data_IF_151748456490
#
_entry.id   IF_151748456490
#
_cell.length_a   1.000
_cell.length_b   1.000
_cell.length_c   1.000
_cell.angle_alpha   90.00
_cell.angle_beta   90.00
_cell.angle_gamma   90.00
#
_symmetry.space_group_name_H-M   'P 1'
#
loop_
_entity.id
_entity.type
_entity.pdbx_description
1 polymer ?
#
# COMPACT_ATOMS: atom_id res chain seq x y z
N UNK A 1 48.23 24.68 -28.53
CA UNK A 1 48.20 24.22 -26.94
C UNK A 1 47.60 24.26 -25.76
N UNK A 2 47.04 25.69 -25.83
CA UNK A 2 46.10 26.76 -25.17
C UNK A 2 44.40 26.35 -25.39
N UNK A 3 44.36 25.75 -26.38
CA UNK A 3 42.87 25.28 -26.55
C UNK A 3 42.64 23.61 -25.08
N UNK A 4 43.59 22.86 -24.89
CA UNK A 4 44.32 21.63 -24.42
C UNK A 4 44.21 22.27 -23.60
N UNK A 5 45.14 23.23 -22.40
CA UNK A 5 45.05 23.39 -21.63
C UNK A 5 44.02 23.99 -20.95
N UNK A 6 42.95 24.52 -21.72
CA UNK A 6 41.84 25.45 -21.37
C UNK A 6 40.62 24.13 -21.37
N UNK A 7 40.60 23.31 -21.81
CA UNK A 7 39.30 22.34 -22.24
C UNK A 7 39.81 21.04 -21.36
N UNK A 8 41.31 20.67 -21.52
CA UNK A 8 41.05 19.36 -20.79
C UNK A 8 42.73 19.20 -20.27
N UNK A 9 43.24 20.07 -19.25
CA UNK A 9 44.67 19.93 -18.66
C UNK A 9 45.17 19.01 -18.28
N UNK A 10 44.18 17.47 -18.12
CA UNK A 10 44.93 16.16 -17.66
C UNK A 10 45.14 15.53 -18.80
N UNK A 11 44.93 15.71 -20.37
CA UNK A 11 45.23 15.49 -21.35
C UNK A 11 47.00 15.38 -21.81
N UNK A 12 46.94 14.15 -21.68
CA UNK A 12 49.31 14.73 -21.92
C UNK A 12 49.12 14.17 -23.35
N UNK A 13 50.41 15.24 -23.76
CA UNK A 13 50.41 15.61 -25.19
C UNK A 13 51.94 14.90 -25.11
N UNK A 14 51.68 14.21 -26.46
CA UNK A 14 53.50 13.63 -27.30
C UNK A 14 53.28 14.59 -28.29
N UNK A 15 54.87 14.73 -28.41
CA UNK A 15 55.05 15.61 -29.78
C UNK A 15 56.13 14.73 -30.64
N UNK A 16 55.95 14.51 -31.57
CA UNK A 16 56.92 14.17 -32.74
C UNK A 16 57.51 15.28 -33.65
N UNK A 17 58.28 16.41 -32.85
CA UNK A 17 58.46 17.25 -34.47
C UNK A 17 58.98 16.24 -35.49
N UNK A 18 58.69 16.94 -36.68
CA UNK A 18 59.20 16.71 -38.02
C UNK A 18 58.87 17.63 -39.39
N UNK A 19 59.70 17.61 -40.41
CA UNK A 19 59.45 18.64 -41.25
C UNK A 19 58.81 18.79 -41.72
N UNK A 20 57.89 19.64 -41.80
CA UNK A 20 56.61 19.55 -42.73
C UNK A 20 56.87 20.42 -44.11
N UNK A 21 57.88 20.90 -44.51
CA UNK A 21 58.20 21.08 -45.91
C UNK A 21 59.68 21.03 -46.77
N UNK A 22 59.89 20.98 -47.79
CA UNK A 22 61.03 20.56 -48.44
C UNK A 22 61.19 19.37 -48.52
N UNK A 23 62.12 19.08 -49.60
CA UNK A 23 62.39 17.24 -49.87
C UNK A 23 62.93 16.80 -48.83
N UNK A 24 62.19 15.19 -49.07
CA UNK A 24 62.07 14.62 -47.75
C UNK A 24 60.74 14.66 -47.01
N UNK A 25 60.27 15.75 -46.48
CA UNK A 25 59.11 15.97 -45.27
C UNK A 25 58.31 14.73 -45.80
N UNK A 26 58.19 14.22 -46.20
CA UNK A 26 56.52 13.37 -46.43
C UNK A 26 57.01 11.85 -45.62
N UNK A 27 58.44 11.42 -46.18
CA UNK A 27 58.73 10.48 -45.54
C UNK A 27 59.40 10.81 -43.86
N UNK A 28 59.86 11.56 -43.64
CA UNK A 28 60.06 12.34 -42.25
C UNK A 28 58.45 12.10 -40.87
N UNK A 29 57.23 13.03 -41.48
CA UNK A 29 56.66 12.75 -41.36
C UNK A 29 55.58 11.12 -40.54
N UNK A 30 56.02 10.61 -41.98
CA UNK A 30 55.39 9.06 -42.13
C UNK A 30 56.72 8.34 -40.75
N UNK A 31 57.49 8.14 -40.83
CA UNK A 31 58.59 7.97 -39.92
C UNK A 31 58.33 8.00 -38.68
N UNK A 32 57.72 9.92 -38.12
CA UNK A 32 56.85 10.23 -36.87
C UNK A 32 55.58 9.68 -36.36
N UNK A 33 55.06 9.49 -37.81
CA UNK A 33 53.59 8.69 -37.45
C UNK A 33 54.13 7.13 -36.23
N UNK A 34 54.83 6.70 -37.65
CA UNK A 34 55.16 5.01 -37.13
C UNK A 34 55.66 5.11 -35.77
N UNK A 35 57.03 6.41 -35.13
CA UNK A 35 57.21 6.54 -33.73
C UNK A 35 55.88 6.68 -32.75
N UNK A 36 55.02 7.09 -33.27
CA UNK A 36 53.71 7.42 -32.37
C UNK A 36 53.30 6.20 -32.19
N UNK A 37 52.84 5.47 -33.31
CA UNK A 37 52.02 4.53 -33.48
C UNK A 37 52.81 3.19 -32.44
N UNK A 38 54.08 3.07 -32.82
CA UNK A 38 55.02 1.88 -32.02
C UNK A 38 55.14 2.56 -30.36
N UNK A 39 55.14 3.65 -29.77
CA UNK A 39 55.01 3.92 -28.72
C UNK A 39 53.62 3.71 -27.76
N UNK A 40 52.62 3.44 -28.47
CA UNK A 40 51.27 3.17 -27.96
C UNK A 40 50.86 4.00 -26.67
N UNK A 41 51.42 4.85 -27.14
CA UNK A 41 50.92 6.02 -25.96
C UNK A 41 49.62 7.17 -25.94
N UNK A 42 49.45 7.94 -27.60
CA UNK A 42 48.51 8.54 -27.58
C UNK A 42 47.23 7.41 -28.25
N UNK A 43 45.81 7.80 -27.65
CA UNK A 43 44.64 7.32 -28.43
C UNK A 43 44.09 8.06 -29.66
N UNK A 44 44.61 9.06 -29.88
CA UNK A 44 44.87 9.64 -30.90
C UNK A 44 45.85 10.68 -31.51
N UNK A 45 45.95 10.97 -32.79
CA UNK A 45 47.30 11.64 -33.13
C UNK A 45 46.44 12.79 -34.44
N UNK A 46 47.20 13.93 -34.34
CA UNK A 46 46.59 15.33 -35.16
C UNK A 46 48.16 15.30 -35.82
N UNK A 47 47.71 15.07 -37.00
CA UNK A 47 48.91 15.81 -38.31
C UNK A 47 48.33 17.00 -38.32
N UNK A 48 49.70 17.85 -38.54
CA UNK A 48 49.11 19.24 -38.64
C UNK A 48 50.29 20.35 -38.57
N UNK A 49 50.45 21.54 -38.94
CA UNK A 49 51.47 22.28 -39.46
C UNK A 49 51.25 23.71 -38.61
N UNK A 50 51.53 24.49 -38.35
CA UNK A 50 52.00 26.17 -38.02
C UNK A 50 50.98 26.55 -39.51
N UNK A 51 51.03 28.06 -39.48
CA UNK A 51 50.39 29.00 -40.36
C UNK A 51 51.77 28.85 -41.64
N UNK A 52 50.94 29.01 -43.12
CA UNK A 52 52.25 29.07 -43.92
C UNK A 52 51.52 29.27 -45.37
N UNK A 53 52.44 28.94 -46.52
CA UNK A 53 52.10 29.16 -47.78
C UNK A 53 51.70 27.97 -48.52
N UNK A 54 50.81 28.21 -49.71
CA UNK A 54 50.37 27.22 -50.17
C UNK A 54 51.38 25.96 -50.42
N UNK A 55 52.44 26.60 -50.89
CA UNK A 55 53.69 25.71 -51.40
C UNK A 55 54.05 24.75 -50.38
N UNK A 56 53.92 25.36 -49.46
CA UNK A 56 54.18 24.09 -47.93
C UNK A 56 53.49 23.44 -47.62
N UNK A 57 52.32 23.42 -48.47
CA UNK A 57 51.09 22.08 -48.24
C UNK A 57 51.53 20.62 -49.05
N UNK A 58 52.59 20.57 -49.80
CA UNK A 58 53.06 19.49 -51.12
C UNK A 58 53.33 18.12 -49.99
N UNK A 59 54.22 18.55 -48.93
CA UNK A 59 54.30 17.11 -48.15
C UNK A 59 53.47 16.45 -47.43
N UNK A 60 52.22 16.75 -47.78
CA UNK A 60 50.88 16.27 -46.95
C UNK A 60 50.06 15.88 -48.56
N UNK A 61 50.00 15.75 -49.71
CA UNK A 61 49.86 15.48 -51.32
C UNK A 61 50.48 14.17 -51.46
N UNK A 62 51.81 13.70 -50.85
CA UNK A 62 52.83 12.50 -50.85
C UNK A 62 52.31 11.41 -50.54
N UNK A 63 52.60 10.22 -51.42
CA UNK A 63 51.69 8.96 -51.14
C UNK A 63 52.75 8.32 -50.13
N UNK A 64 54.18 8.55 -49.62
CA UNK A 64 54.44 8.15 -48.41
C UNK A 64 53.30 8.09 -47.10
N UNK A 65 53.14 9.46 -47.02
CA UNK A 65 52.59 9.97 -45.46
C UNK A 65 51.04 9.30 -45.86
N UNK A 66 50.48 9.61 -46.99
CA UNK A 66 48.64 9.36 -47.09
C UNK A 66 49.07 7.69 -47.14
N UNK A 67 50.03 6.53 -47.38
CA UNK A 67 49.91 5.29 -46.98
C UNK A 67 50.32 5.13 -45.49
N UNK A 68 50.75 6.09 -44.50
CA UNK A 68 51.24 6.01 -43.32
C UNK A 68 49.99 6.35 -42.65
N UNK A 69 49.53 7.23 -42.91
CA UNK A 69 48.03 7.71 -42.33
C UNK A 69 47.21 6.40 -42.28
N UNK A 70 46.59 5.73 -43.44
CA UNK A 70 45.71 4.83 -43.71
C UNK A 70 45.89 3.66 -42.79
N UNK A 71 47.64 3.28 -43.03
CA UNK A 71 48.05 2.06 -42.15
C UNK A 71 47.98 2.10 -40.65
N UNK A 72 47.65 3.68 -40.15
CA UNK A 72 47.65 3.89 -39.05
C UNK A 72 46.59 2.99 -38.29
N UNK A 73 46.60 2.31 -36.80
CA UNK A 73 45.70 1.61 -36.06
C UNK A 73 45.07 2.53 -35.03
N UNK A 74 45.31 3.72 -35.02
CA UNK A 74 45.01 5.24 -34.07
C UNK A 74 44.87 5.85 -34.54
N UNK A 75 43.25 6.91 -34.33
CA UNK A 75 42.37 7.24 -35.25
C UNK A 75 43.50 8.61 -35.83
N UNK A 76 43.64 9.47 -36.65
CA UNK A 76 44.37 10.44 -37.21
C UNK A 76 43.48 11.55 -37.22
N UNK A 77 43.38 12.95 -37.00
CA UNK A 77 42.88 14.34 -37.58
C UNK A 77 44.12 14.94 -38.22
N UNK A 78 43.46 14.81 -39.39
CA UNK A 78 44.39 16.18 -40.34
C UNK A 78 44.17 17.14 -39.77
N UNK A 79 44.88 18.48 -39.70
CA UNK A 79 44.54 19.62 -39.50
C UNK A 79 45.71 20.69 -40.09
N UNK A 80 46.24 20.44 -41.58
CA UNK A 80 46.96 20.52 -42.62
C UNK A 80 46.54 21.92 -43.41
N UNK A 81 45.17 22.46 -43.76
CA UNK A 81 44.88 23.73 -44.17
C UNK A 81 43.49 23.84 -43.95
N UNK A 82 43.04 24.93 -44.78
CA UNK A 82 42.33 25.88 -44.22
C UNK A 82 40.86 25.31 -45.12
N UNK A 83 39.45 25.70 -44.91
CA UNK A 83 38.89 25.18 -45.55
C UNK A 83 38.41 24.99 -47.00
N UNK A 84 39.74 26.16 -47.73
CA UNK A 84 39.56 25.75 -49.30
C UNK A 84 40.98 25.18 -49.75
N UNK A 85 41.61 24.84 -49.29
CA UNK A 85 42.57 24.02 -49.38
C UNK A 85 42.42 22.55 -48.75
N UNK A 86 42.57 21.13 -49.62
CA UNK A 86 42.31 20.34 -49.51
C UNK A 86 43.51 19.08 -49.61
N UNK A 87 44.44 18.29 -48.74
CA UNK A 87 44.99 17.74 -49.03
C UNK A 87 44.98 16.09 -49.03
N UNK A 88 45.71 15.61 -49.60
CA UNK A 88 45.99 13.68 -49.67
C UNK A 88 45.29 13.98 -48.47
N UNK A 89 46.54 13.79 -47.71
CA UNK A 89 46.12 13.31 -45.67
C UNK A 89 45.07 14.12 -45.34
N UNK A 90 44.46 14.72 -45.71
CA UNK A 90 42.91 15.35 -44.87
C UNK A 90 41.79 14.24 -45.61
N UNK A 91 41.67 13.99 -46.95
CA UNK A 91 40.60 12.70 -47.86
C UNK A 91 41.26 11.37 -46.90
N UNK A 92 42.81 11.17 -46.55
CA UNK A 92 42.93 9.69 -45.62
C UNK A 92 42.86 9.37 -44.23
N UNK A 93 42.81 10.48 -43.89
CA UNK A 93 42.97 10.83 -42.02
C UNK A 93 40.88 10.36 -41.85
N UNK A 94 41.02 9.87 -40.97
CA UNK A 94 39.99 9.82 -40.02
C UNK A 94 38.85 11.05 -39.99
N UNK A 95 39.09 12.27 -39.84
CA UNK A 95 38.48 13.45 -39.40
C UNK A 95 39.67 14.55 -39.99
N UNK A 96 38.99 15.94 -40.54
CA UNK A 96 39.45 16.59 -41.00
C UNK A 96 39.16 17.69 -39.98
N UNK A 97 40.30 18.73 -39.82
CA UNK A 97 39.94 20.05 -39.06
C UNK A 97 40.24 21.30 -39.70
N UNK A 98 40.25 22.31 -39.69
CA UNK A 98 40.41 23.58 -40.65
C UNK A 98 42.03 24.30 -39.93
N UNK A 99 42.32 23.85 -38.58
CA UNK A 99 43.32 24.30 -38.05
C UNK A 99 44.15 23.27 -36.79
N UNK A 100 45.16 23.34 -36.59
CA UNK A 100 45.84 22.31 -35.36
C UNK A 100 44.65 22.63 -33.79
N UNK A 101 44.08 23.96 -33.73
CA UNK A 101 43.60 24.47 -32.83
C UNK A 101 42.45 24.50 -32.80
N UNK A 102 41.41 23.99 -33.62
CA UNK A 102 40.49 23.06 -34.26
C UNK A 102 40.23 21.29 -33.85
N UNK A 103 41.32 20.94 -34.51
CA UNK A 103 41.33 19.68 -33.89
C UNK A 103 41.75 19.38 -33.06
N UNK A 104 42.55 19.89 -31.99
CA UNK A 104 42.14 20.07 -30.56
C UNK A 104 41.13 20.14 -29.86
N UNK A 105 40.20 20.91 -30.15
CA UNK A 105 39.03 21.53 -29.91
C UNK A 105 37.89 20.26 -30.00
N UNK A 106 38.25 19.00 -31.16
CA UNK A 106 37.44 18.29 -31.63
C UNK A 106 37.21 16.54 -31.19
N UNK A 107 38.74 16.86 -30.37
CA UNK A 107 40.04 15.74 -29.93
C UNK A 107 39.50 15.43 -28.33
N UNK A 108 39.12 16.66 -27.36
CA UNK A 108 39.20 16.57 -25.92
C UNK A 108 37.78 16.98 -25.62
N UNK A 109 36.86 16.88 -24.79
CA UNK A 109 35.88 17.37 -24.01
C UNK A 109 36.58 18.56 -23.36
N UNK A 110 35.31 19.39 -23.12
CA UNK A 110 35.37 20.84 -22.56
C UNK A 110 35.32 20.46 -20.82
N UNK A 111 36.11 20.50 -20.44
CA UNK A 111 36.37 20.42 -19.05
C UNK A 111 35.58 21.56 -17.83
N UNK A 112 35.25 23.03 -18.79
CA UNK A 112 34.16 23.56 -18.05
C UNK A 112 32.96 22.73 -17.94
N UNK A 113 32.32 21.95 -19.00
CA UNK A 113 31.05 21.42 -19.15
C UNK A 113 31.10 20.36 -18.39
N UNK A 114 31.94 19.56 -18.37
CA UNK A 114 31.91 18.23 -17.06
C UNK A 114 32.10 18.78 -16.05
N UNK A 115 32.96 19.69 -15.39
CA UNK A 115 32.80 20.43 -13.91
C UNK A 115 31.24 20.43 -14.00
N UNK A 116 30.60 21.53 -14.58
CA UNK A 116 29.18 21.74 -14.50
C UNK A 116 28.50 20.79 -14.67
N UNK A 117 28.87 19.83 -14.94
CA UNK A 117 27.77 18.37 -15.19
C UNK A 117 27.91 17.97 -13.75
N UNK A 118 29.28 17.39 -13.06
CA UNK A 118 29.66 17.01 -12.09
C UNK A 118 28.96 17.90 -10.99
N UNK A 119 29.14 19.07 -10.72
CA UNK A 119 28.34 19.86 -9.82
C UNK A 119 26.93 20.46 -9.74
N UNK A 120 26.06 20.11 -10.86
CA UNK A 120 24.58 20.18 -10.61
C UNK A 120 24.20 18.47 -10.66
N UNK A 121 25.24 17.71 -10.92
CA UNK A 121 24.81 15.87 -10.01
C UNK A 121 24.03 16.18 -8.46
N UNK A 122 24.42 16.46 -7.89
CA UNK A 122 24.33 16.32 -6.27
C UNK A 122 23.04 17.00 -6.41
N UNK A 123 22.54 18.07 -6.87
CA UNK A 123 21.17 18.84 -6.79
C UNK A 123 19.40 17.58 -7.73
N UNK A 124 20.44 17.53 -8.65
CA UNK A 124 19.83 16.24 -9.55
C UNK A 124 19.61 14.94 -8.77
N UNK A 125 20.27 14.19 -8.45
CA UNK A 125 20.60 13.23 -7.19
C UNK A 125 19.12 13.07 -6.06
N UNK A 126 19.59 14.44 -5.51
CA UNK A 126 18.83 14.91 -4.52
C UNK A 126 16.94 15.25 -4.54
N UNK A 127 16.55 15.64 -5.83
CA UNK A 127 15.19 15.70 -6.36
C UNK A 127 15.24 14.37 -7.28
N UNK A 128 15.70 13.51 -7.39
CA UNK A 128 15.10 12.08 -7.58
C UNK A 128 15.18 11.39 -6.40
N UNK A 129 15.66 10.99 -5.34
CA UNK A 129 15.96 10.60 -4.28
C UNK A 129 14.52 11.47 -3.74
N UNK A 130 14.33 12.42 -3.25
CA UNK A 130 13.09 13.14 -2.59
C UNK A 130 11.89 12.97 -3.58
N UNK A 131 11.58 12.72 -4.71
CA UNK A 131 10.32 12.38 -5.57
C UNK A 131 10.22 10.91 -5.46
N UNK A 132 11.43 10.20 -5.32
CA UNK A 132 11.15 8.72 -5.22
C UNK A 132 10.37 8.05 -3.77
N UNK A 133 11.01 9.01 -2.76
CA UNK A 133 10.65 8.96 -1.02
C UNK A 133 8.56 9.16 -1.66
N UNK A 134 8.37 10.41 -1.83
CA UNK A 134 7.02 10.88 -2.13
C UNK A 134 6.07 9.87 -2.94
N UNK A 135 6.75 9.70 -4.00
CA UNK A 135 5.55 8.19 -4.68
C UNK A 135 5.55 7.40 -3.64
N UNK A 136 6.66 6.80 -2.74
CA UNK A 136 6.38 5.55 -1.95
C UNK A 136 5.62 6.12 -0.68
N UNK A 137 5.59 6.95 -0.23
CA UNK A 137 4.55 7.87 0.94
C UNK A 137 3.33 7.75 -0.31
N UNK A 138 2.95 8.45 -0.98
CA UNK A 138 1.95 8.17 -1.60
C UNK A 138 0.97 7.24 -2.19
N UNK A 139 1.89 5.57 -1.99
CA UNK A 139 1.47 4.48 -2.19
C UNK A 139 1.00 3.96 -1.35
N UNK A 140 1.94 4.19 -0.24
CA UNK A 140 1.43 3.61 1.26
C UNK A 140 -0.13 4.00 1.64
N UNK A 141 -0.30 5.69 2.01
CA UNK A 141 -1.44 6.32 2.14
C UNK A 141 -2.52 5.43 1.41
N UNK A 142 -2.03 5.69 -0.19
CA UNK A 142 -3.36 5.36 -1.09
C UNK A 142 -3.73 3.54 -0.93
N UNK A 143 -2.77 2.62 0.03
CA UNK A 143 -3.25 1.44 -0.02
C UNK A 143 -3.88 1.35 1.63
N UNK A 144 -3.76 2.16 2.30
CA UNK A 144 -4.36 2.31 3.90
C UNK A 144 -5.75 3.16 3.72
N UNK A 145 -6.05 4.09 3.03
CA UNK A 145 -7.18 4.74 2.76
C UNK A 145 -7.99 2.76 2.20
N UNK A 146 -7.57 2.43 1.06
CA UNK A 146 -8.12 1.10 0.39
C UNK A 146 -8.75 0.31 1.43
N UNK A 147 -7.48 -0.29 2.37
CA UNK A 147 -7.91 -1.64 3.20
C UNK A 147 -8.77 -0.89 4.57
N UNK A 148 -8.94 0.33 4.48
CA UNK A 148 -9.52 1.26 6.01
C UNK A 148 -11.56 1.09 5.06
N UNK A 149 -11.45 1.55 4.06
CA UNK A 149 -12.64 1.29 3.32
C UNK A 149 -13.40 0.20 3.08
N UNK A 150 -12.35 -1.15 2.89
CA UNK A 150 -12.86 -2.60 2.17
C UNK A 150 -12.96 -2.97 3.88
N UNK A 151 -12.24 -2.72 4.81
CA UNK A 151 -12.71 -3.14 5.99
C UNK A 151 -13.99 -2.50 6.70
N UNK A 152 -14.41 -1.29 6.42
CA UNK A 152 -15.61 -0.44 7.12
C UNK A 152 -16.82 -1.40 6.36
N UNK A 153 -16.59 -1.70 4.87
CA UNK A 153 -17.56 -2.37 3.83
C UNK A 153 -18.04 -3.98 4.75
N UNK A 154 -16.57 -4.07 5.23
CA UNK A 154 -16.81 -5.66 5.51
C UNK A 154 -17.23 -5.51 6.79
N UNK A 155 -17.34 -4.92 8.09
CA UNK A 155 -17.64 -5.00 9.59
C UNK A 155 -18.81 -4.76 9.36
N UNK A 156 -19.49 -3.13 8.65
CA UNK A 156 -20.54 -2.92 8.93
C UNK A 156 -22.01 -3.87 8.58
N UNK A 157 -21.83 -4.68 7.66
CA UNK A 157 -23.00 -5.38 8.09
C UNK A 157 -23.22 -6.75 9.19
N UNK A 158 -22.07 -7.19 9.44
CA UNK A 158 -21.57 -8.01 10.49
C UNK A 158 -22.42 -7.22 11.99
N UNK A 159 -21.77 -6.17 12.02
CA UNK A 159 -22.43 -5.09 13.32
C UNK A 159 -23.87 -4.86 13.13
N UNK A 160 -24.28 -4.82 11.82
CA UNK A 160 -25.91 -4.46 11.58
C UNK A 160 -27.01 -6.36 11.73
N UNK A 161 -26.13 -6.82 11.71
CA UNK A 161 -26.72 -8.45 11.81
C UNK A 161 -26.72 -8.66 13.15
N UNK A 162 -25.27 -8.10 14.36
CA UNK A 162 -25.65 -8.80 15.56
C UNK A 162 -26.39 -7.34 16.26
N UNK A 163 -26.67 -6.55 15.93
CA UNK A 163 -27.58 -5.45 16.08
C UNK A 163 -29.44 -6.15 15.82
N UNK A 164 -29.75 -6.57 14.95
CA UNK A 164 -30.74 -7.43 14.58
C UNK A 164 -31.41 -8.68 15.54
N UNK A 165 -29.89 -9.39 15.24
CA UNK A 165 -29.89 -11.04 15.96
C UNK A 165 -30.63 -10.66 17.54
N UNK A 166 -29.85 -9.32 18.11
CA UNK A 166 -29.97 -8.93 19.65
C UNK A 166 -31.21 -8.24 19.89
N UNK A 167 -31.92 -7.74 18.80
CA UNK A 167 -33.36 -7.53 19.47
C UNK A 167 -34.25 -8.48 19.05
N UNK A 168 -34.21 -9.28 18.04
CA UNK A 168 -34.90 -10.53 18.15
C UNK A 168 -34.85 -11.43 19.33
N UNK A 169 -33.76 -11.78 19.39
CA UNK A 169 -33.32 -12.51 20.90
C UNK A 169 -34.58 -12.04 21.52
N UNK A 170 -34.08 -10.29 22.39
CA UNK A 170 -34.33 -9.85 23.05
C UNK A 170 -36.38 -10.02 23.38
N UNK A 171 -36.84 -9.87 22.10
CA UNK A 171 -38.57 -9.92 21.57
C UNK A 171 -39.13 -11.59 22.07
N UNK A 172 -37.87 -12.39 21.20
CA UNK A 172 -38.39 -13.99 21.76
C UNK A 172 -38.49 -14.33 22.92
N UNK A 173 -37.66 -13.50 23.62
CA UNK A 173 -37.21 -13.90 24.93
C UNK A 173 -38.10 -13.11 26.15
N UNK A 174 -38.60 -12.09 25.72
CA UNK A 174 -40.31 -11.79 26.60
C UNK A 174 -40.89 -11.73 25.93
N UNK A 175 -41.40 -12.61 24.84
CA UNK A 175 -42.64 -13.23 24.27
C UNK A 175 -42.62 -14.78 25.32
N UNK A 176 -41.83 -15.37 25.15
CA UNK A 176 -41.33 -16.44 26.13
C UNK A 176 -41.60 -16.35 27.64
N UNK A 177 -41.26 -15.33 28.06
CA UNK A 177 -41.93 -15.07 29.07
C UNK A 177 -43.16 -14.81 29.83
N UNK A 178 -44.00 -14.17 28.79
CA UNK A 178 -44.99 -13.67 28.54
C UNK A 178 -45.66 -14.63 28.73
N UNK A 179 -45.80 -15.83 27.97
CA UNK A 179 -46.74 -17.20 27.91
C UNK A 179 -45.97 -18.04 29.07
N UNK A 180 -45.32 -18.02 29.54
CA UNK A 180 -45.07 -19.29 30.95
C UNK A 180 -45.65 -18.18 31.97
N UNK A 181 -45.29 -16.81 32.32
CA UNK A 181 -46.50 -16.13 33.31
C UNK A 181 -48.03 -16.07 32.96
N UNK A 182 -48.01 -15.87 31.80
CA UNK A 182 -49.64 -16.82 31.45
C UNK A 182 -50.11 -18.12 31.86
N UNK A 183 -49.26 -19.03 31.24
CA UNK A 183 -49.45 -20.06 31.83
C UNK A 183 -49.14 -20.62 33.19
N UNK A 184 -48.38 -20.07 34.03
CA UNK A 184 -48.49 -19.72 35.42
C UNK A 184 -49.87 -19.10 36.34
N UNK A 185 -49.81 -18.17 35.78
CA UNK A 185 -50.99 -17.23 36.53
C UNK A 185 -52.44 -18.24 36.19
N UNK A 186 -52.95 -18.76 35.00
CA UNK A 186 -53.77 -19.95 34.93
C UNK A 186 -54.08 -20.75 35.52
N UNK A 187 -52.60 -22.19 36.08
CA UNK A 187 -52.61 -22.96 36.65
C UNK A 187 -52.77 -22.95 38.22
N UNK A 188 -51.85 -21.64 38.50
CA UNK A 188 -52.46 -21.17 40.25
C UNK A 188 -54.40 -20.33 40.03
N UNK A 189 -55.09 -19.91 39.35
CA UNK A 189 -56.37 -19.69 39.15
C UNK A 189 -57.12 -21.41 39.38
N UNK A 190 -56.65 -22.13 38.66
CA UNK A 190 -56.80 -23.02 38.69
C UNK A 190 -57.04 -24.27 39.97
N UNK A 191 -55.82 -24.06 40.48
CA UNK A 191 -55.79 -24.82 41.66
C UNK A 191 -56.28 -23.98 43.35
N UNK A 192 -56.16 -22.44 42.84
CA UNK A 192 -57.36 -21.55 43.74
C UNK A 192 -58.77 -21.89 43.46
N UNK A 193 -59.44 -21.88 42.16
CA UNK A 193 -60.95 -22.75 42.57
C UNK A 193 -61.09 -23.95 43.05
N UNK A 194 -60.08 -24.58 42.66
CA UNK A 194 -60.16 -26.42 43.39
C UNK A 194 -59.88 -26.32 44.43
N UNK A 195 -59.28 -25.21 45.57
CA UNK A 195 -58.95 -25.35 46.90
C UNK A 195 -60.24 -25.38 47.73
N UNK A 196 -60.42 -25.89 49.24
CA UNK A 196 -61.37 -26.69 49.71
C UNK A 196 -61.47 -24.84 50.63
N UNK A 197 -59.82 -24.36 50.91
CA UNK A 197 -59.86 -22.94 51.62
C UNK A 197 -61.05 -21.41 50.44
N UNK A 198 -60.92 -21.87 49.46
CA UNK A 198 -61.69 -21.15 48.21
C UNK A 198 -62.97 -21.14 48.52
N UNK A 199 -63.69 -22.07 48.35
CA UNK A 199 -64.87 -22.42 49.41
C UNK A 199 -65.55 -22.06 50.10
N UNK A 200 -64.39 -22.04 51.35
CA UNK A 200 -64.71 -21.41 53.22
C UNK A 200 -64.77 -20.57 52.32
N UNK A 201 -63.82 -19.64 51.97
CA UNK A 201 -63.79 -17.97 51.64
C UNK A 201 -64.99 -17.73 51.61
N UNK A 202 -65.73 -18.24 50.76
CA UNK A 202 -67.41 -17.50 49.76
C UNK A 202 -68.02 -17.24 50.73
N UNK A 203 -68.09 -17.85 51.89
CA UNK A 203 -69.12 -18.22 53.16
C UNK A 203 -69.81 -19.55 53.18
N UNK A 204 -69.33 -20.70 52.75
CA UNK A 204 -69.65 -21.98 53.08
C UNK A 204 -68.88 -22.12 54.48
N UNK A 205 -69.72 -23.00 55.18
CA UNK A 205 -69.30 -23.61 56.09
C UNK A 205 -69.28 -25.32 56.00
N UNK A 206 -68.08 -25.76 56.54
CA UNK A 206 -68.20 -27.52 56.56
C UNK A 206 -68.68 -27.79 57.78
N UNK A 207 -69.48 -28.72 57.93
CA UNK A 207 -70.11 -29.52 59.24
C UNK A 207 -69.46 -30.53 59.08
N UNK A 208 -68.51 -30.94 60.23
CA UNK A 208 -67.90 -32.12 60.71
C UNK A 208 -68.54 -32.80 62.11
N UNK A 209 -68.03 -34.04 62.56
CA UNK A 209 -68.44 -34.63 63.84
C UNK A 209 -67.23 -34.58 64.71
N UNK A 210 -67.13 -34.69 65.93
CA UNK A 210 -66.09 -34.28 66.71
C UNK A 210 -65.20 -35.66 65.99
N UNK A 211 -65.43 -36.67 65.48
CA UNK A 211 -64.61 -37.44 64.94
C UNK A 211 -64.59 -37.41 63.71
N UNK A 212 -64.36 -36.53 63.03
CA UNK A 212 -63.88 -35.16 61.72
C UNK A 212 -64.56 -35.88 60.78
N UNK A 213 -65.77 -36.43 60.56
CA UNK A 213 -66.58 -37.14 59.67
C UNK A 213 -67.44 -36.10 58.95
N UNK A 214 -67.20 -35.19 57.54
CA UNK A 214 -68.40 -34.45 56.90
C UNK A 214 -70.12 -34.92 56.79
N UNK A 215 -70.64 -34.03 58.04
CA UNK A 215 -71.94 -33.58 57.16
C UNK A 215 -72.51 -33.12 56.17
N UNK A 216 -73.36 -34.09 55.02
CA UNK A 216 -73.37 -33.30 53.91
C UNK A 216 -75.08 -33.50 53.73
N UNK A 217 -76.10 -34.04 54.50
CA UNK A 217 -77.36 -34.44 54.33
C UNK A 217 -77.85 -34.28 55.31
N UNK A 218 -79.19 -33.41 54.80
CA UNK A 218 -80.38 -33.46 56.00
C UNK A 218 -80.59 -34.31 57.18
N UNK A 219 -80.46 -35.35 56.72
CA UNK A 219 -80.63 -37.12 57.83
C UNK A 219 -79.70 -37.01 58.52
N UNK A 220 -78.14 -36.52 58.24
CA UNK A 220 -76.97 -36.47 58.95
C UNK A 220 -77.33 -35.65 60.30
N UNK A 221 -77.79 -34.88 60.75
CA UNK A 221 -78.50 -34.06 61.58
C UNK A 221 -79.66 -34.57 62.67
N UNK A 222 -79.31 -35.01 63.89
CA UNK A 222 -80.30 -35.45 64.44
C UNK A 222 -80.51 -34.08 65.78
N UNK A 223 -81.73 -33.94 66.29
CA UNK A 223 -81.55 -32.68 67.51
C UNK A 223 -80.96 -33.28 69.04
N UNK A 224 -79.97 -32.35 69.17
CA UNK A 224 -79.16 -32.14 70.29
C UNK A 224 -77.63 -33.17 69.96
N UNK A 225 -77.60 -33.13 68.37
CA UNK A 225 -76.41 -33.56 67.88
C UNK A 225 -75.18 -32.28 68.00
N UNK A 226 -74.08 -32.39 68.49
CA UNK A 226 -72.81 -31.54 68.53
C UNK A 226 -71.52 -31.71 67.73
N UNK A 227 -71.91 -30.82 66.90
CA UNK A 227 -70.61 -30.67 65.59
C UNK A 227 -69.69 -29.51 65.58
N UNK A 228 -68.48 -29.67 64.97
CA UNK A 228 -67.95 -28.43 64.73
C UNK A 228 -68.32 -28.27 62.99
N UNK A 229 -68.52 -26.77 62.97
CA UNK A 229 -68.39 -26.10 61.79
C UNK A 229 -67.08 -25.13 61.15
N UNK A 230 -66.91 -25.82 60.26
CA UNK A 230 -65.27 -25.48 59.88
C UNK A 230 -65.92 -24.27 59.23
N UNK A 231 -65.30 -22.67 59.35
CA UNK A 231 -65.29 -21.92 58.50
C UNK A 231 -63.92 -21.52 58.35
N UNK A 232 -64.08 -19.66 57.43
CA UNK A 232 -62.70 -19.92 57.06
C UNK A 232 -61.28 -19.38 58.03
N UNK A 233 -61.87 -18.35 58.81
CA UNK A 233 -60.62 -18.36 59.92
C UNK A 233 -60.38 -19.17 61.01
N UNK A 234 -61.48 -20.21 61.45
CA UNK A 234 -61.38 -21.03 62.60
C UNK A 234 -62.49 -22.10 62.93
N UNK A 235 -62.95 -22.66 63.95
CA UNK A 235 -63.80 -23.52 64.19
C UNK A 235 -64.86 -23.31 65.36
N UNK A 236 -65.81 -23.59 64.73
CA UNK A 236 -67.07 -23.18 65.98
C UNK A 236 -67.97 -24.24 66.12
N UNK A 237 -67.95 -24.68 67.59
CA UNK A 237 -68.97 -25.95 68.10
C UNK A 237 -70.67 -24.84 67.77
N UNK A 238 -71.19 -25.82 67.55
CA UNK A 238 -72.80 -26.02 67.24
C UNK A 238 -73.81 -27.01 67.52
N UNK A 239 -74.83 -26.90 67.56
CA UNK A 239 -75.57 -27.99 68.29
C UNK A 239 -76.87 -27.47 67.47
N UNK A 240 -77.45 -29.06 66.86
CA UNK A 240 -78.53 -29.12 66.34
C UNK A 240 -79.80 -28.63 66.94
N UNK A 241 -80.47 -27.47 66.75
CA UNK A 241 -81.66 -27.47 67.70
C UNK A 241 -82.92 -27.19 66.71
N UNK A 242 -84.32 -28.87 66.96
CA UNK A 242 -84.93 -28.47 66.51
C UNK A 242 -85.27 -29.19 65.19
N UNK A 243 -86.52 -30.07 64.99
CA UNK A 243 -86.41 -31.15 63.65
C UNK A 243 -86.19 -30.39 62.72
N UNK A 244 -85.15 -31.45 61.45
CA UNK A 244 -84.57 -31.19 60.34
C UNK A 244 -85.84 -30.80 59.22
N UNK A 245 -85.75 -30.09 58.60
CA UNK A 245 -86.61 -29.68 57.67
C UNK A 245 -86.06 -29.83 56.18
N UNK A 246 -85.97 -30.27 55.13
CA UNK A 246 -85.58 -31.12 53.88
C UNK A 246 -86.38 -30.11 53.00
N UNK A 247 -85.00 -29.48 52.30
CA UNK A 247 -85.17 -28.08 51.70
C UNK A 247 -86.07 -28.42 50.11
N UNK A 248 -87.57 -27.31 49.98
CA UNK A 248 -87.37 -27.25 48.63
C UNK A 248 -86.99 -27.35 47.57
N UNK A 249 -87.06 -28.03 46.27
CA UNK A 249 -86.36 -27.75 44.82
C UNK A 249 -86.95 -26.08 44.43
N UNK A 250 -86.11 -24.94 44.39
CA UNK A 250 -86.79 -24.33 43.37
C UNK A 250 -86.16 -24.38 41.81
N UNK A 251 -87.03 -24.16 41.10
CA UNK A 251 -86.01 -24.54 39.65
C UNK A 251 -85.40 -22.59 39.04
#
# INVERSE_FOLDING_TARGET
MTVLRRRAPWARIVLSPSRVQGEGASEELAKALDRLVESKVPDVIIVGRGGGSLEDLWAFNEEALARAIVASPIPIVSAVGHEVDVTISDLVADLRAPTPSAAAELVVPDGVLLLSSVRAAPLRLSRGVRRAAERRRARVTDRMRVLSRTMERSIRPARQAVGMDSERLERSFQQSLEQKRAAFSMLSGRLEALSPLATLARGYSVARTSEGTVLRRVTDFHPGLQFDLKVTDGTVEANAVGPVKPGREER
#
